data_IF_407107368353
#
_entry.id   IF_407107368353
#
_cell.length_a   1.000
_cell.length_b   1.000
_cell.length_c   1.000
_cell.angle_alpha   90.00
_cell.angle_beta   90.00
_cell.angle_gamma   90.00
#
_symmetry.space_group_name_H-M   'P 1'
#
loop_
_entity.id
_entity.type
_entity.pdbx_description
1 polymer ?
#
# COMPACT_ATOMS: atom_id res chain seq x y z
N UNK A 1 -43.74 -62.11 35.60
CA UNK A 1 -42.56 -61.76 35.14
C UNK A 1 -42.83 -60.57 33.70
N UNK A 2 -42.11 -59.56 34.51
CA UNK A 2 -42.12 -58.35 34.09
C UNK A 2 -41.30 -58.01 32.67
N UNK A 3 -41.36 -58.04 31.40
CA UNK A 3 -40.62 -56.90 30.25
C UNK A 3 -40.09 -55.64 30.48
N UNK A 4 -39.04 -55.34 30.60
CA UNK A 4 -38.33 -53.21 30.86
C UNK A 4 -38.89 -53.32 29.20
N UNK A 5 -39.06 -51.67 28.95
CA UNK A 5 -39.77 -51.11 28.20
C UNK A 5 -38.44 -50.81 27.85
N UNK A 6 -37.99 -50.75 26.51
CA UNK A 6 -37.03 -49.93 25.99
C UNK A 6 -37.00 -48.53 25.77
N UNK A 7 -35.65 -47.25 26.03
CA UNK A 7 -35.66 -46.37 26.62
C UNK A 7 -35.82 -45.26 24.91
N UNK A 8 -36.74 -44.53 25.21
CA UNK A 8 -36.88 -43.67 23.74
C UNK A 8 -35.39 -42.70 23.00
N UNK A 9 -34.89 -42.51 21.85
CA UNK A 9 -34.08 -41.78 21.41
C UNK A 9 -34.24 -40.35 21.97
N UNK A 10 -33.38 -40.16 22.38
CA UNK A 10 -33.19 -38.66 22.67
C UNK A 10 -32.81 -37.49 21.40
N UNK A 11 -33.78 -36.75 20.84
CA UNK A 11 -33.96 -36.01 19.80
C UNK A 11 -32.79 -35.19 20.02
N UNK A 12 -32.10 -35.12 18.98
CA UNK A 12 -30.55 -34.54 19.21
C UNK A 12 -31.09 -32.98 18.46
N UNK A 13 -30.91 -31.97 19.69
CA UNK A 13 -31.33 -30.62 18.79
C UNK A 13 -30.97 -30.15 17.46
N UNK A 14 -31.40 -29.32 16.76
CA UNK A 14 -31.08 -29.09 15.43
C UNK A 14 -29.84 -28.34 15.40
N UNK A 15 -28.58 -28.44 15.01
CA UNK A 15 -27.21 -27.25 14.69
C UNK A 15 -28.00 -26.17 14.00
N UNK A 16 -27.83 -25.15 14.95
CA UNK A 16 -28.01 -23.57 14.30
C UNK A 16 -27.02 -23.88 12.82
N UNK A 17 -27.73 -23.24 11.67
CA UNK A 17 -27.19 -22.79 10.84
C UNK A 17 -26.29 -21.55 10.36
N UNK A 18 -25.54 -21.64 9.64
CA UNK A 18 -24.70 -20.62 9.43
C UNK A 18 -25.11 -18.94 9.28
N UNK A 19 -25.27 -18.16 9.90
CA UNK A 19 -25.79 -16.98 10.14
C UNK A 19 -25.01 -16.09 8.72
N UNK A 20 -25.79 -16.21 7.29
CA UNK A 20 -25.99 -15.49 6.38
C UNK A 20 -24.69 -14.53 6.53
N UNK A 21 -23.76 -14.24 6.23
CA UNK A 21 -23.49 -12.60 6.57
C UNK A 21 -23.80 -11.88 5.68
N UNK A 22 -24.80 -10.94 6.06
CA UNK A 22 -25.72 -9.63 5.76
C UNK A 22 -24.08 -9.08 4.14
N UNK A 23 -25.30 -9.16 3.11
CA UNK A 23 -24.03 -8.31 2.23
C UNK A 23 -23.87 -6.58 2.71
N UNK A 24 -22.79 -6.47 2.46
CA UNK A 24 -21.91 -5.30 3.21
C UNK A 24 -22.84 -4.27 3.19
N UNK A 25 -22.78 -3.34 4.06
CA UNK A 25 -23.77 -2.07 3.72
C UNK A 25 -22.49 -1.43 2.58
N UNK A 26 -22.76 -0.81 1.35
CA UNK A 26 -22.06 0.17 1.01
C UNK A 26 -21.86 1.28 1.77
N UNK A 27 -20.06 1.26 1.42
CA UNK A 27 -19.75 2.68 2.92
C UNK A 27 -20.27 4.15 2.66
N UNK A 28 -20.65 4.14 3.73
CA UNK A 28 -21.54 5.90 3.21
C UNK A 28 -20.79 6.71 3.15
N UNK A 29 -21.49 7.65 2.60
CA UNK A 29 -20.82 8.77 2.11
C UNK A 29 -20.08 9.46 3.12
N UNK A 30 -20.27 9.80 4.28
CA UNK A 30 -19.76 9.88 5.37
C UNK A 30 -18.71 9.36 5.81
N UNK A 31 -18.09 7.88 5.34
CA UNK A 31 -17.12 6.61 5.90
C UNK A 31 -15.86 7.71 4.51
N UNK A 32 -16.59 7.48 3.26
CA UNK A 32 -15.74 7.98 2.40
C UNK A 32 -14.79 9.14 2.53
N UNK A 33 -15.92 10.19 2.85
CA UNK A 33 -15.14 11.63 3.38
C UNK A 33 -14.53 11.63 4.38
N UNK A 34 -14.41 10.85 5.86
CA UNK A 34 -13.93 10.82 7.04
C UNK A 34 -13.04 9.89 6.61
N UNK A 35 -12.37 9.20 5.72
CA UNK A 35 -11.10 8.30 4.83
C UNK A 35 -10.52 9.75 3.92
N UNK A 36 -11.27 10.03 3.06
CA UNK A 36 -10.29 11.38 2.04
C UNK A 36 -9.61 12.34 3.37
N UNK A 37 -10.15 12.85 4.26
CA UNK A 37 -9.84 14.08 5.29
C UNK A 37 -8.53 13.34 6.08
N UNK A 38 -8.68 11.82 6.83
CA UNK A 38 -7.96 11.50 7.39
C UNK A 38 -6.58 11.57 6.68
N UNK A 39 -6.51 10.59 4.93
CA UNK A 39 -5.77 10.74 4.41
C UNK A 39 -4.91 12.43 4.17
N UNK A 40 -5.82 13.12 3.62
CA UNK A 40 -5.26 14.23 3.68
C UNK A 40 -3.92 15.35 5.01
N UNK A 41 -4.72 14.76 6.03
CA UNK A 41 -4.17 15.37 7.46
C UNK A 41 -3.31 13.99 7.87
N UNK A 42 -3.28 12.60 7.33
CA UNK A 42 -2.24 12.27 7.84
C UNK A 42 -0.71 12.01 6.66
N UNK A 43 -1.20 12.64 5.33
CA UNK A 43 -0.26 12.89 4.83
C UNK A 43 0.60 14.41 5.16
N UNK A 44 -0.01 15.27 5.50
CA UNK A 44 0.29 16.41 5.65
C UNK A 44 0.92 16.73 7.34
N UNK A 45 0.38 16.51 7.99
CA UNK A 45 0.76 16.31 9.72
C UNK A 45 1.80 14.98 10.07
N UNK A 46 1.27 14.06 9.86
CA UNK A 46 1.51 12.60 9.65
C UNK A 46 0.81 11.80 11.05
N UNK A 47 0.78 10.67 10.89
CA UNK A 47 -0.28 9.95 12.07
C UNK A 47 -0.44 10.53 13.47
N UNK A 48 0.75 10.56 13.48
CA UNK A 48 1.10 11.12 15.22
C UNK A 48 0.43 12.25 15.58
N UNK A 49 0.70 13.02 14.76
CA UNK A 49 0.25 14.43 14.92
C UNK A 49 -1.41 14.90 14.77
N UNK A 50 -1.82 14.01 14.26
CA UNK A 50 -3.38 14.10 13.68
C UNK A 50 -4.00 13.25 14.81
N UNK A 51 -4.84 14.34 15.77
CA UNK A 51 -6.36 13.67 16.40
C UNK A 51 -7.25 13.40 15.56
N UNK A 52 -8.21 12.26 16.55
CA UNK A 52 -9.56 11.76 15.85
C UNK A 52 -10.55 12.91 15.83
N UNK A 53 -10.19 13.83 17.44
CA UNK A 53 -10.81 15.05 17.09
C UNK A 53 -10.86 16.09 15.96
N UNK A 54 -9.73 15.84 15.39
CA UNK A 54 -9.25 16.67 13.72
C UNK A 54 -9.70 16.10 12.98
N UNK A 55 -9.95 14.64 12.96
CA UNK A 55 -10.36 13.97 11.21
C UNK A 55 -11.82 14.66 11.79
N UNK A 56 -12.59 14.43 12.70
CA UNK A 56 -14.18 14.64 12.91
C UNK A 56 -14.05 15.67 12.72
N UNK A 57 -13.76 16.76 13.19
CA UNK A 57 -13.84 18.21 12.97
C UNK A 57 -14.19 18.60 11.43
N UNK A 58 -12.88 17.87 10.62
CA UNK A 58 -12.90 18.19 9.15
C UNK A 58 -14.32 17.63 8.59
N UNK A 59 -14.45 16.71 8.91
CA UNK A 59 -16.28 16.39 7.86
C UNK A 59 -17.26 17.23 8.89
N UNK A 60 -17.45 17.53 10.34
CA UNK A 60 -18.22 18.09 11.08
C UNK A 60 -19.00 17.04 12.01
N UNK A 61 -17.78 16.70 12.24
CA UNK A 61 -18.45 15.69 13.33
C UNK A 61 -17.26 15.90 14.89
N UNK A 62 -17.68 15.96 15.55
CA UNK A 62 -17.42 15.43 17.04
C UNK A 62 -16.29 13.82 17.44
N UNK A 63 -15.01 14.21 17.73
CA UNK A 63 -14.02 13.05 18.16
C UNK A 63 -15.10 12.00 18.25
N UNK A 64 -16.54 11.58 19.54
CA UNK A 64 -16.97 10.58 19.59
C UNK A 64 -17.85 9.86 18.90
N UNK A 65 -18.05 10.96 17.69
CA UNK A 65 -19.04 10.65 16.61
C UNK A 65 -17.72 9.30 15.98
N UNK A 66 -16.91 10.05 15.20
CA UNK A 66 -16.16 9.14 14.72
C UNK A 66 -16.31 7.72 15.11
N UNK A 67 -16.11 7.14 16.05
CA UNK A 67 -15.63 6.13 17.17
C UNK A 67 -16.78 5.85 16.66
N UNK A 68 -18.06 5.80 16.26
CA UNK A 68 -19.26 4.72 15.90
C UNK A 68 -19.15 4.60 14.52
N UNK A 69 -17.63 4.77 13.58
CA UNK A 69 -17.72 4.59 12.20
C UNK A 69 -16.24 3.91 12.42
N UNK A 70 -15.34 3.89 13.16
CA UNK A 70 -13.95 3.78 13.44
C UNK A 70 -13.53 3.09 14.62
N UNK A 71 -13.09 1.94 15.15
CA UNK A 71 -13.25 1.50 16.60
C UNK A 71 -11.78 2.56 16.91
N UNK A 72 -10.80 2.81 16.35
CA UNK A 72 -9.63 3.49 16.62
C UNK A 72 -9.17 4.15 15.68
N UNK A 73 -8.17 5.20 15.65
CA UNK A 73 -7.41 5.90 14.82
C UNK A 73 -6.80 4.85 13.96
N UNK A 74 -6.25 3.57 14.05
CA UNK A 74 -5.53 2.75 13.63
C UNK A 74 -6.22 2.55 12.40
N UNK A 75 -7.48 2.25 12.86
CA UNK A 75 -8.48 1.28 11.86
C UNK A 75 -8.92 2.52 10.42
N UNK A 76 -8.98 3.62 11.45
CA UNK A 76 -9.38 5.26 9.80
C UNK A 76 -7.54 4.80 9.10
N UNK A 77 -6.72 4.58 9.71
CA UNK A 77 -5.52 4.30 8.56
C UNK A 77 -5.30 3.05 8.23
N UNK A 78 -5.60 2.31 8.54
CA UNK A 78 -5.68 0.98 8.14
C UNK A 78 -6.73 1.17 6.11
N UNK A 79 -7.61 1.85 6.68
CA UNK A 79 -8.67 2.22 5.71
C UNK A 79 -8.23 3.04 4.31
N UNK A 80 -7.46 4.12 4.75
CA UNK A 80 -7.20 4.49 3.96
C UNK A 80 -6.38 4.64 3.51
N UNK A 81 -4.89 3.87 3.62
CA UNK A 81 -4.21 3.01 3.34
C UNK A 81 -5.11 1.85 2.29
N UNK A 82 -5.57 1.20 2.62
CA UNK A 82 -6.62 0.24 2.07
C UNK A 82 -7.16 0.80 0.65
N UNK A 83 -7.71 1.76 1.03
CA UNK A 83 -8.25 2.59 -0.58
C UNK A 83 -7.47 3.18 -1.09
N UNK A 84 -6.30 3.34 -0.77
CA UNK A 84 -5.07 3.90 -1.63
C UNK A 84 -4.73 2.53 -2.77
N UNK A 85 -4.58 1.28 -1.98
CA UNK A 85 -4.88 -0.21 -2.71
C UNK A 85 -5.28 -0.01 -3.34
N UNK A 86 -6.73 -0.33 -3.33
CA UNK A 86 -7.78 -0.61 -4.17
C UNK A 86 -7.65 0.39 -5.27
N UNK A 87 -7.49 1.70 -5.21
CA UNK A 87 -7.29 2.74 -6.68
C UNK A 87 -6.62 2.72 -7.17
N UNK A 88 -5.00 2.08 -6.76
CA UNK A 88 -4.23 1.64 -7.80
C UNK A 88 -4.39 0.16 -8.78
N UNK A 89 -5.52 -0.49 -8.28
CA UNK A 89 -5.80 -1.79 -8.56
C UNK A 89 -6.64 -1.59 -9.90
N UNK A 90 -7.75 -0.42 -9.43
CA UNK A 90 -8.73 -0.19 -10.49
C UNK A 90 -7.85 0.70 -11.69
N UNK A 91 -6.50 1.29 -11.40
CA UNK A 91 -6.13 1.80 -12.38
C UNK A 91 -5.41 0.94 -13.88
N UNK A 92 -5.33 -0.67 -13.18
CA UNK A 92 -4.70 -2.03 -13.69
C UNK A 92 -5.92 -2.31 -14.68
N UNK A 93 -7.09 -2.14 -14.10
CA UNK A 93 -8.18 -3.31 -14.35
C UNK A 93 -8.69 -1.94 -15.60
N UNK A 94 -8.54 -0.34 -15.73
CA UNK A 94 -8.50 0.58 -16.29
C UNK A 94 -7.76 0.18 -17.61
N UNK A 95 -6.73 -0.28 -17.66
CA UNK A 95 -5.54 -0.97 -18.41
C UNK A 95 -5.48 -1.68 -19.36
N UNK A 96 -6.84 -2.72 -18.47
CA UNK A 96 -7.30 -3.87 -18.97
C UNK A 96 -8.19 -4.20 -20.23
N UNK A 97 -9.15 -3.01 -19.86
CA UNK A 97 -10.30 -2.61 -20.13
C UNK A 97 -10.11 -1.79 -21.75
N UNK A 98 -8.52 -1.38 -21.45
CA UNK A 98 -8.59 -0.35 -22.66
C UNK A 98 -8.05 -0.78 -24.10
N UNK A 99 -6.90 -2.11 -23.79
CA UNK A 99 -6.26 -2.74 -24.70
C UNK A 99 -5.98 -4.14 -24.50
N UNK A 100 -6.52 -5.06 -25.42
CA UNK A 100 -6.12 -6.51 -25.21
C UNK A 100 -4.42 -6.68 -25.09
N UNK A 101 -3.56 -5.99 -25.61
CA UNK A 101 -2.38 -5.94 -25.89
C UNK A 101 -1.50 -5.67 -24.24
N UNK A 102 -0.93 -6.80 -23.37
CA UNK A 102 -0.24 -6.65 -22.27
C UNK A 102 0.87 -5.05 -22.18
N UNK A 103 1.51 -5.29 -23.55
CA UNK A 103 2.49 -4.21 -23.70
C UNK A 103 1.77 -2.71 -23.35
N UNK A 104 0.74 -2.38 -24.42
CA UNK A 104 -0.43 -1.47 -24.51
C UNK A 104 -0.98 -1.25 -22.89
N UNK A 105 -1.43 -2.52 -22.36
CA UNK A 105 -2.13 -2.39 -20.83
C UNK A 105 -0.83 -1.68 -19.78
N UNK A 106 0.45 -2.14 -19.75
CA UNK A 106 1.50 -1.57 -19.01
C UNK A 106 1.60 -0.09 -19.02
N UNK A 107 1.73 0.20 -20.40
CA UNK A 107 1.92 1.46 -20.71
C UNK A 107 0.64 2.64 -20.01
N UNK A 108 -0.69 1.93 -20.78
CA UNK A 108 -1.54 2.79 -20.42
C UNK A 108 -1.59 2.87 -18.67
N UNK A 109 -1.53 2.04 -17.87
CA UNK A 109 -1.16 1.61 -16.64
C UNK A 109 -0.45 2.72 -16.03
N UNK A 110 1.03 2.77 -16.55
CA UNK A 110 1.53 3.67 -15.95
C UNK A 110 1.39 5.21 -16.21
N UNK A 111 0.39 5.02 -17.44
CA UNK A 111 0.18 6.72 -17.64
C UNK A 111 -0.87 6.92 -16.59
N UNK A 112 -1.85 6.24 -16.19
CA UNK A 112 -2.80 6.24 -15.25
C UNK A 112 -2.24 6.88 -14.03
N UNK A 113 -1.14 6.23 -13.63
CA UNK A 113 -0.47 5.80 -11.85
C UNK A 113 0.27 7.67 -12.54
N UNK A 114 0.90 7.78 -13.07
CA UNK A 114 1.86 8.93 -13.29
C UNK A 114 0.70 9.79 -12.98
N UNK A 115 -0.25 9.88 -13.83
CA UNK A 115 -0.99 11.41 -13.97
C UNK A 115 -2.24 11.60 -12.59
N UNK A 116 -2.15 10.45 -11.28
CA UNK A 116 -2.66 10.32 -10.18
C UNK A 116 -1.58 11.07 -9.21
N UNK A 117 -0.22 9.90 -9.63
CA UNK A 117 0.73 10.34 -8.62
C UNK A 117 0.83 12.06 -8.63
N UNK A 118 1.05 12.77 -9.99
CA UNK A 118 1.23 14.54 -9.94
C UNK A 118 -0.06 15.28 -9.88
N UNK A 119 -1.38 14.17 -9.49
CA UNK A 119 -1.90 15.07 -8.64
C UNK A 119 -2.17 14.86 -6.90
N UNK A 120 -0.88 14.07 -6.49
CA UNK A 120 -0.66 14.16 -5.02
C UNK A 120 -1.76 12.60 -4.60
N UNK A 121 -2.37 12.04 -5.59
CA UNK A 121 -3.26 11.02 -5.35
C UNK A 121 -2.12 9.98 -5.06
N UNK A 122 -1.15 9.56 -5.12
CA UNK A 122 -0.17 8.41 -4.59
C UNK A 122 0.63 8.88 -3.86
N UNK A 123 0.25 8.50 -2.33
CA UNK A 123 0.75 9.59 -1.63
C UNK A 123 2.02 8.31 -0.79
N UNK A 124 2.96 9.13 -0.26
CA UNK A 124 3.99 8.32 0.84
C UNK A 124 3.63 7.84 1.70
N UNK A 125 2.32 8.23 1.99
CA UNK A 125 1.46 7.32 3.40
C UNK A 125 1.86 6.17 3.84
N UNK A 126 1.42 5.35 2.87
CA UNK A 126 2.39 3.76 3.38
C UNK A 126 3.54 3.38 3.95
N UNK A 127 4.75 4.17 2.63
CA UNK A 127 6.06 4.39 3.12
C UNK A 127 6.27 4.68 4.34
N UNK A 128 5.11 6.06 4.90
CA UNK A 128 6.04 6.67 5.91
C UNK A 128 5.14 5.57 7.09
N UNK A 129 3.95 5.40 7.09
CA UNK A 129 3.10 5.57 8.07
C UNK A 129 2.55 3.68 8.46
N UNK A 130 3.04 2.95 7.74
CA UNK A 130 2.85 1.52 7.76
C UNK A 130 3.40 1.23 9.14
N UNK A 131 4.02 1.60 9.44
CA UNK A 131 4.82 0.75 11.14
C UNK A 131 3.17 1.54 11.99
N UNK A 132 2.63 1.80 12.18
CA UNK A 132 1.38 2.24 13.10
C UNK A 132 0.55 1.35 12.90
N UNK A 133 0.24 0.62 11.82
CA UNK A 133 -0.72 -0.27 11.76
C UNK A 133 -0.77 -1.49 12.31
N UNK A 134 -1.63 -2.45 12.58
CA UNK A 134 -1.47 -4.13 13.25
C UNK A 134 -1.20 -4.31 12.46
N UNK A 135 -0.53 -6.20 13.03
CA UNK A 135 0.41 -7.18 12.26
C UNK A 135 -0.70 -7.69 11.31
N UNK A 136 -2.03 -7.88 11.74
CA UNK A 136 -3.13 -8.24 10.55
C UNK A 136 -3.44 -7.54 9.51
N UNK A 137 -3.20 -6.17 9.64
CA UNK A 137 -3.80 -4.86 8.43
C UNK A 137 -2.31 -4.90 7.24
N UNK A 138 -0.99 -4.90 7.85
CA UNK A 138 0.24 -4.85 7.51
C UNK A 138 0.53 -6.13 6.80
N UNK A 139 0.07 -7.74 7.05
CA UNK A 139 -0.15 -9.00 5.92
C UNK A 139 -0.80 -8.94 4.99
N UNK A 140 -2.37 -8.40 5.21
CA UNK A 140 -3.64 -7.84 4.21
C UNK A 140 -2.72 -7.10 3.23
N UNK A 141 -2.07 -6.01 3.05
CA UNK A 141 -1.67 -5.01 2.88
C UNK A 141 -0.57 -5.35 1.57
N UNK A 142 0.07 -6.31 2.44
CA UNK A 142 1.43 -7.36 2.17
C UNK A 142 1.31 -8.08 0.65
N UNK A 143 -0.27 -8.49 0.82
CA UNK A 143 -0.99 -9.43 0.08
C UNK A 143 -1.38 -8.75 -1.09
N UNK A 144 -2.22 -7.68 -0.58
CA UNK A 144 -2.56 -7.13 -2.40
C UNK A 144 -1.56 -6.53 -2.65
N UNK A 145 -0.31 -5.93 -2.30
CA UNK A 145 0.89 -5.02 -3.07
C UNK A 145 1.66 -6.50 -3.84
N UNK A 146 1.76 -7.82 -3.09
CA UNK A 146 2.25 -8.60 -3.66
C UNK A 146 1.07 -9.27 -5.40
N UNK A 147 -0.16 -9.31 -4.90
CA UNK A 147 -1.07 -9.62 -6.01
C UNK A 147 -0.93 -8.61 -7.29
N UNK A 148 -0.68 -6.85 -6.55
CA UNK A 148 -0.63 -6.21 -8.13
C UNK A 148 0.60 -5.95 -8.60
N UNK A 149 1.69 -6.74 -7.68
CA UNK A 149 2.98 -6.86 -8.50
C UNK A 149 2.91 -8.06 -9.44
N UNK A 150 2.60 -9.03 -9.05
CA UNK A 150 2.21 -10.08 -9.53
C UNK A 150 1.38 -10.66 -10.89
N UNK A 151 0.80 -9.61 -10.57
CA UNK A 151 -0.05 -9.10 -12.22
C UNK A 151 -0.04 -8.22 -13.25
N UNK A 152 1.16 -7.01 -12.80
CA UNK A 152 2.03 -6.26 -13.62
C UNK A 152 3.23 -7.16 -13.98
N UNK A 153 3.63 -8.07 -13.22
CA UNK A 153 4.92 -8.96 -13.98
C UNK A 153 3.97 -10.24 -15.08
N UNK A 154 3.23 -10.49 -14.83
CA UNK A 154 2.71 -10.98 -15.87
C UNK A 154 2.42 -10.89 -17.31
N UNK A 155 2.49 -9.07 -17.46
CA UNK A 155 2.02 -8.44 -18.72
C UNK A 155 3.68 -8.26 -19.21
N UNK A 156 4.76 -8.46 -18.22
CA UNK A 156 6.29 -8.27 -18.96
C UNK A 156 6.61 -9.74 -19.50
N UNK A 157 5.91 -10.71 -19.18
CA UNK A 157 6.68 -12.26 -19.29
C UNK A 157 5.73 -12.58 -20.79
N UNK A 158 4.92 -11.79 -20.62
CA UNK A 158 4.06 -11.68 -22.53
C UNK A 158 4.58 -10.88 -23.00
N UNK A 159 5.96 -10.12 -22.91
CA UNK A 159 5.78 -9.21 -23.98
C UNK A 159 6.95 -9.61 -24.35
N UNK A 160 8.08 -9.81 -23.72
CA UNK A 160 9.60 -10.19 -24.18
C UNK A 160 9.60 -11.76 -24.03
N UNK A 161 10.17 -12.33 -24.83
CA UNK A 161 10.46 -14.22 -24.78
C UNK A 161 11.36 -13.97 -24.15
N UNK A 162 11.96 -14.36 -22.97
CA UNK A 162 13.01 -14.72 -22.24
C UNK A 162 13.71 -13.84 -20.79
N UNK A 163 12.23 -12.99 -20.31
CA UNK A 163 12.43 -12.54 -19.97
C UNK A 163 12.24 -13.82 -17.97
N UNK A 164 12.71 -14.03 -17.28
CA UNK A 164 12.57 -14.87 -16.27
C UNK A 164 11.08 -14.11 -15.43
N UNK A 165 10.65 -14.88 -14.42
CA UNK A 165 9.61 -14.31 -13.63
C UNK A 165 9.98 -13.60 -12.37
N UNK A 166 11.45 -13.95 -11.90
CA UNK A 166 11.69 -13.32 -11.04
C UNK A 166 12.06 -12.13 -11.40
N UNK A 167 12.83 -11.81 -12.26
CA UNK A 167 12.73 -10.46 -13.10
C UNK A 167 11.77 -9.54 -13.66
N UNK A 168 10.82 -10.11 -14.14
CA UNK A 168 9.34 -9.36 -14.56
C UNK A 168 8.89 -8.95 -13.00
N UNK A 169 8.81 -9.63 -11.70
CA UNK A 169 8.39 -8.99 -10.51
C UNK A 169 9.26 -7.83 -10.22
N UNK A 170 10.87 -7.93 -10.46
CA UNK A 170 11.75 -6.79 -9.83
C UNK A 170 11.64 -5.81 -10.88
N UNK A 171 11.25 -5.59 -12.05
CA UNK A 171 10.95 -4.83 -13.21
C UNK A 171 9.56 -3.87 -12.88
N UNK A 172 8.39 -4.69 -12.44
CA UNK A 172 7.56 -4.15 -11.92
C UNK A 172 7.53 -3.37 -10.71
N UNK A 173 8.47 -4.01 -9.25
CA UNK A 173 8.67 -3.29 -8.53
C UNK A 173 9.41 -2.12 -8.28
N UNK A 174 10.52 -2.22 -9.15
CA UNK A 174 11.13 -1.08 -9.41
C UNK A 174 10.36 0.30 -10.16
N UNK A 175 9.23 -0.28 -11.39
CA UNK A 175 8.61 0.53 -11.50
C UNK A 175 7.57 1.16 -10.91
N UNK A 176 6.81 0.49 -10.07
CA UNK A 176 6.13 1.16 -9.32
C UNK A 176 6.80 1.89 -8.65
N UNK A 177 7.83 1.81 -7.50
CA UNK A 177 8.44 2.13 -6.85
C UNK A 177 9.15 3.52 -6.84
N UNK A 178 8.86 3.74 -8.25
CA UNK A 178 8.86 5.39 -8.75
C UNK A 178 7.89 6.28 -8.34
N UNK A 179 6.98 5.84 -8.40
CA UNK A 179 5.98 6.89 -7.43
C UNK A 179 5.77 7.23 -6.54
N UNK A 180 6.32 5.86 -5.58
CA UNK A 180 6.17 6.39 -4.53
C UNK A 180 7.81 7.36 -3.77
N UNK A 181 8.02 6.99 -4.23
CA UNK A 181 9.80 7.82 -4.38
C UNK A 181 9.45 9.21 -4.71
N UNK A 182 8.93 9.26 -5.87
CA UNK A 182 8.46 10.94 -6.13
C UNK A 182 7.73 11.58 -5.62
N UNK A 183 6.79 10.79 -4.96
CA UNK A 183 5.67 11.80 -4.48
C UNK A 183 5.67 12.78 -3.27
N UNK A 184 7.06 12.57 -2.71
CA UNK A 184 8.02 13.84 -2.01
C UNK A 184 8.19 14.96 -3.05
N UNK A 185 8.51 14.72 -4.02
CA UNK A 185 8.72 16.42 -4.81
C UNK A 185 7.32 16.79 -5.24
N UNK A 186 6.22 16.31 -4.89
CA UNK A 186 4.89 16.74 -5.24
C UNK A 186 4.95 18.49 -4.23
N UNK A 187 4.46 19.04 -5.43
CA UNK A 187 4.34 20.40 -5.09
C UNK A 187 5.89 21.42 -5.28
N UNK A 188 6.72 20.37 -5.70
CA UNK A 188 7.95 20.89 -5.94
C UNK A 188 8.39 21.49 -7.33
N UNK A 189 7.46 20.44 -8.16
CA UNK A 189 7.51 20.46 -9.64
C UNK A 189 6.12 20.70 -10.36
N UNK A 190 6.35 21.20 -11.30
CA UNK A 190 4.55 21.32 -11.78
C UNK A 190 3.80 19.69 -12.35
N UNK A 191 2.70 19.71 -12.14
CA UNK A 191 1.87 17.90 -12.78
C UNK A 191 2.68 17.81 -13.78
N UNK A 192 2.59 18.25 -14.87
CA UNK A 192 3.00 17.91 -16.21
C UNK A 192 4.59 17.33 -15.98
N UNK A 193 5.42 18.44 -16.21
CA UNK A 193 6.98 17.76 -15.38
C UNK A 193 6.77 17.18 -14.56
N UNK A 194 6.31 16.33 -13.13
CA UNK A 194 6.35 15.36 -12.60
C UNK A 194 6.23 14.62 -13.40
N UNK A 195 4.80 14.14 -14.37
CA UNK A 195 4.62 13.24 -15.07
C UNK A 195 5.46 12.61 -16.29
N UNK A 196 6.21 13.57 -16.21
CA UNK A 196 7.32 13.15 -17.83
C UNK A 196 8.32 12.71 -17.32
N UNK A 197 9.09 13.31 -16.25
CA UNK A 197 9.74 12.72 -15.45
C UNK A 197 9.81 10.58 -14.85
N UNK A 198 8.48 10.97 -14.33
CA UNK A 198 8.29 9.55 -13.83
C UNK A 198 8.00 8.64 -14.73
N UNK A 199 7.25 8.86 -16.13
CA UNK A 199 6.92 8.12 -17.39
C UNK A 199 8.90 7.57 -18.08
N UNK A 200 9.69 9.06 -18.21
CA UNK A 200 11.22 8.72 -18.41
C UNK A 200 11.71 7.52 -17.66
N UNK A 201 11.78 7.83 -16.25
CA UNK A 201 12.15 6.59 -15.60
C UNK A 201 11.82 5.44 -15.86
N UNK A 202 10.05 5.44 -15.45
CA UNK A 202 10.06 4.30 -16.08
C UNK A 202 10.13 3.26 -17.03
N UNK A 203 9.73 4.25 -18.50
CA UNK A 203 10.27 3.55 -19.78
C UNK A 203 11.74 3.54 -19.61
N UNK A 204 12.55 3.97 -18.95
CA UNK A 204 14.35 3.35 -18.68
C UNK A 204 14.19 1.67 -18.32
N UNK A 205 13.71 1.68 -17.21
CA UNK A 205 13.13 0.58 -16.31
C UNK A 205 12.82 -0.55 -17.36
N UNK A 206 11.79 0.03 -17.99
CA UNK A 206 10.98 -0.99 -19.20
C UNK A 206 12.42 -1.34 -20.31
N UNK A 207 13.05 -0.82 -20.22
CA UNK A 207 13.42 -1.41 -21.87
C UNK A 207 15.26 -1.37 -21.02
N UNK A 208 15.25 -1.63 -20.22
CA UNK A 208 16.53 -1.64 -19.30
C UNK A 208 17.53 -3.40 -19.82
N UNK A 209 18.01 -3.36 -20.62
CA UNK A 209 18.88 -4.64 -20.95
C UNK A 209 19.24 -5.49 -20.04
N UNK A 210 18.99 -6.26 -19.36
CA UNK A 210 19.29 -7.07 -18.39
C UNK A 210 20.02 -8.09 -18.74
N UNK A 211 21.13 -8.60 -18.00
CA UNK A 211 22.11 -9.48 -18.46
C UNK A 211 21.70 -10.67 -18.20
N UNK A 212 20.96 -11.74 -19.13
CA UNK A 212 20.45 -12.86 -19.07
C UNK A 212 21.53 -13.70 -18.39
N UNK A 213 20.72 -14.55 -17.26
CA UNK A 213 21.73 -15.60 -16.79
C UNK A 213 22.53 -15.13 -15.10
N UNK A 214 22.74 -13.89 -15.08
CA UNK A 214 23.25 -13.24 -13.56
C UNK A 214 21.90 -13.71 -12.79
N UNK A 215 22.66 -14.93 -12.26
CA UNK A 215 22.16 -14.80 -11.05
C UNK A 215 22.61 -14.36 -10.19
N UNK A 216 21.68 -13.39 -9.89
CA UNK A 216 22.14 -12.35 -8.77
C UNK A 216 22.09 -12.62 -7.23
N UNK A 217 23.76 -12.78 -7.32
CA UNK A 217 23.94 -12.64 -5.84
C UNK A 217 24.48 -11.32 -5.44
N UNK A 218 23.35 -10.87 -5.64
CA UNK A 218 23.16 -9.35 -4.53
C UNK A 218 23.59 -10.20 -3.04
N UNK A 219 24.65 -10.00 -3.37
CA UNK A 219 25.28 -9.58 -1.65
C UNK A 219 25.06 -8.18 -1.62
N UNK A 220 23.62 -8.02 -0.55
CA UNK A 220 23.80 -7.03 -0.39
C UNK A 220 24.52 -7.31 0.79
N UNK A 221 25.77 -6.61 0.91
CA UNK A 221 26.39 -6.59 1.88
C UNK A 221 26.13 -6.06 3.40
N UNK A 222 25.86 -6.76 4.14
CA UNK A 222 25.26 -6.64 5.54
C UNK A 222 25.77 -5.12 5.79
N UNK A 223 25.46 -3.88 6.05
CA UNK A 223 25.97 -2.82 6.68
C UNK A 223 26.88 -2.98 7.94
N UNK A 224 26.80 -4.28 7.85
CA UNK A 224 27.99 -4.57 9.73
C UNK A 224 29.29 -4.06 9.18
N UNK A 225 29.59 -3.56 8.14
CA UNK A 225 31.19 -2.91 7.74
C UNK A 225 31.49 -2.06 7.93
N UNK A 226 32.54 -1.22 8.94
CA UNK A 226 32.95 -0.69 9.38
C UNK A 226 32.28 0.43 10.25
N UNK A 227 32.21 0.89 11.33
CA UNK A 227 32.11 1.93 11.85
C UNK A 227 32.48 2.80 10.82
N UNK A 228 31.47 3.82 10.70
CA UNK A 228 32.33 5.58 10.17
C UNK A 228 33.45 6.01 11.05
N UNK A 229 34.38 6.06 10.16
CA UNK A 229 35.86 6.57 11.25
C UNK A 229 35.65 8.35 11.76
N UNK A 230 34.58 9.24 10.31
CA UNK A 230 34.85 10.33 11.27
C UNK A 230 33.10 10.43 11.52
N UNK A 231 33.33 11.77 12.97
CA UNK A 231 32.65 12.00 13.91
C UNK A 231 30.99 12.24 12.72
N UNK A 232 31.28 13.06 12.15
CA UNK A 232 30.00 13.33 11.30
C UNK A 232 29.18 12.17 10.75
N UNK A 233 30.01 11.14 9.70
CA UNK A 233 29.61 10.16 9.17
C UNK A 233 28.59 8.87 10.52
N UNK A 234 29.41 8.73 11.50
CA UNK A 234 28.94 8.26 12.50
C UNK A 234 27.52 8.77 12.87
N UNK A 235 26.94 10.21 13.29
CA UNK A 235 25.84 10.84 13.39
C UNK A 235 24.89 10.68 12.20
N UNK A 236 25.65 10.78 11.22
CA UNK A 236 24.53 10.47 9.63
C UNK A 236 24.17 9.12 10.35
N UNK A 237 24.78 8.11 10.04
CA UNK A 237 24.22 6.78 10.13
C UNK A 237 23.52 6.55 11.57
N UNK A 238 23.65 7.12 12.39
CA UNK A 238 22.48 6.82 13.91
C UNK A 238 21.95 7.86 13.58
N UNK A 239 21.63 8.88 12.89
CA UNK A 239 20.54 9.68 12.80
C UNK A 239 19.72 8.91 11.21
N UNK A 240 20.00 8.22 10.11
CA UNK A 240 19.86 7.64 9.36
C UNK A 240 18.95 6.74 9.67
N UNK A 241 19.51 5.54 10.78
CA UNK A 241 18.73 4.57 11.83
C UNK A 241 17.31 4.70 12.40
N UNK A 242 17.50 5.85 13.12
CA UNK A 242 16.65 6.71 14.08
C UNK A 242 15.49 7.26 13.27
N UNK A 243 15.78 7.74 11.98
CA UNK A 243 14.60 8.52 10.74
C UNK A 243 14.37 7.15 10.35
N UNK A 244 14.79 6.39 9.89
CA UNK A 244 14.24 4.95 9.28
C UNK A 244 13.43 4.51 10.40
N UNK A 245 13.60 3.95 11.11
CA UNK A 245 12.66 3.07 12.58
C UNK A 245 11.70 4.30 13.03
N UNK A 246 12.07 5.09 13.44
CA UNK A 246 11.06 6.18 14.28
C UNK A 246 10.39 7.24 12.91
N UNK A 247 10.87 7.43 12.07
CA UNK A 247 10.48 8.31 10.98
C UNK A 247 11.44 9.78 11.56
N UNK A 248 11.22 10.61 10.98
CA UNK A 248 12.17 12.06 10.65
C UNK A 248 11.05 12.98 11.89
N UNK A 249 9.81 13.14 11.93
CA UNK A 249 9.22 13.75 12.56
C UNK A 249 9.07 13.37 14.09
N UNK A 250 9.42 12.35 14.42
CA UNK A 250 9.53 11.59 15.71
C UNK A 250 10.79 11.42 16.51
N UNK A 251 11.82 11.76 15.95
CA UNK A 251 13.57 11.93 16.15
C UNK A 251 13.76 13.51 17.10
N UNK A 252 13.56 13.62 17.95
CA UNK A 252 14.34 14.67 18.53
C UNK A 252 15.62 14.93 19.28
N UNK A 253 16.55 16.07 18.61
CA UNK A 253 17.72 16.05 19.29
C UNK A 253 17.74 16.89 20.43
N UNK A 254 18.64 16.25 21.61
CA UNK A 254 18.58 16.50 22.95
C UNK A 254 19.97 17.38 23.44
#
# INVERSE_FOLDING_TARGET
MNSPTPPSPSRSAPIPAPRAEKPGRPPEPRVEQLIAEATSLFQDAGYRNVSVEEIGAAVGLTGPAVYRYFPSKQDILAKALATQVEGVRALLTQAEERSESPAEQLGVFFDLLATRAAHGDVSTLWTRERRHLHRSDLDDMDAHHRTLIDALASKFDATEAGIDAQTAKLLATAAVSVFSSTAAMWGSLTPRRLTQIQRAVVDSILSCPLPRGAQSRARFADGSGRRPAARRDRILAAATRMFFARGFPNVRIR
#
